data_IF_237091799241
#
_entry.id   IF_237091799241
#
_cell.length_a   1.000
_cell.length_b   1.000
_cell.length_c   1.000
_cell.angle_alpha   90.00
_cell.angle_beta   90.00
_cell.angle_gamma   90.00
#
_symmetry.space_group_name_H-M   'P 1'
#
loop_
_entity.id
_entity.type
_entity.pdbx_description
1 polymer ?
#
# COMPACT_ATOMS: atom_id res chain seq x y z
N UNK A 1 -7.82 -0.31 14.75
CA UNK A 1 -8.47 0.73 13.81
C UNK A 1 -7.60 -0.11 12.57
N UNK A 2 -7.81 0.20 11.24
CA UNK A 2 -6.90 -0.06 10.41
C UNK A 2 -7.51 1.28 9.48
N UNK A 3 -6.15 1.81 8.59
CA UNK A 3 -6.39 2.56 7.50
C UNK A 3 -6.29 2.46 5.98
N UNK A 4 -6.64 2.64 5.41
CA UNK A 4 -6.94 2.85 3.55
C UNK A 4 -6.09 4.47 3.36
N UNK A 5 -4.94 3.55 2.66
CA UNK A 5 -4.31 4.86 1.83
C UNK A 5 -4.33 4.84 0.20
N UNK A 6 -4.46 5.67 -0.55
CA UNK A 6 -4.45 5.37 -2.00
C UNK A 6 -3.28 5.59 -2.58
N UNK A 7 -2.97 5.20 -3.71
CA UNK A 7 -1.70 5.32 -3.96
C UNK A 7 -1.72 4.60 -5.98
N UNK A 8 -0.85 4.89 -7.01
CA UNK A 8 -0.56 5.00 -8.00
C UNK A 8 -0.16 4.15 -8.19
N UNK A 9 0.02 2.81 -9.47
CA UNK A 9 0.24 1.34 -9.90
C UNK A 9 2.17 1.68 -10.25
N UNK A 10 2.70 2.70 -10.32
CA UNK A 10 3.79 2.57 -10.79
C UNK A 10 4.71 3.18 -9.93
N UNK A 11 4.31 4.01 -8.78
CA UNK A 11 4.74 4.27 -7.65
C UNK A 11 5.13 2.91 -6.13
N UNK A 12 3.91 1.92 -6.96
CA UNK A 12 3.67 1.33 -6.39
C UNK A 12 4.65 -0.41 -6.92
N UNK A 13 4.47 -0.24 -8.38
CA UNK A 13 5.29 -1.35 -8.60
C UNK A 13 7.38 -1.09 -8.18
N UNK A 14 7.29 0.42 -8.52
CA UNK A 14 8.74 0.86 -8.08
C UNK A 14 8.96 0.49 -6.90
N UNK A 15 8.33 0.64 -5.75
CA UNK A 15 8.12 0.56 -4.21
C UNK A 15 8.23 -1.13 -3.78
N UNK A 16 7.68 -1.64 -4.65
CA UNK A 16 7.40 -3.27 -4.33
C UNK A 16 8.93 -4.05 -5.27
N UNK A 17 9.36 -3.47 -6.33
CA UNK A 17 10.74 -3.89 -6.97
C UNK A 17 11.86 -3.73 -5.65
N UNK A 18 11.77 -2.53 -4.84
CA UNK A 18 12.68 -2.36 -4.15
C UNK A 18 12.61 -2.74 -2.69
N UNK A 19 10.99 -3.00 -2.24
CA UNK A 19 10.83 -3.99 -1.48
C UNK A 19 11.81 -5.70 -1.84
N UNK A 20 11.69 -6.47 -2.87
CA UNK A 20 11.82 -7.69 -2.87
C UNK A 20 13.66 -7.63 -3.08
N UNK A 21 13.54 -6.74 -3.87
CA UNK A 21 15.39 -6.55 -4.30
C UNK A 21 16.58 -5.80 -3.27
N UNK A 22 15.69 -4.99 -2.84
CA UNK A 22 16.83 -3.76 -1.54
C UNK A 22 17.74 -3.19 -2.55
N UNK A 23 17.00 -3.11 -3.75
CA UNK A 23 18.15 -2.23 -4.59
C UNK A 23 18.73 -0.51 -3.86
N UNK A 24 17.56 0.39 -3.63
CA UNK A 24 17.88 1.55 -3.20
C UNK A 24 18.61 1.89 -2.06
N UNK A 25 19.41 3.01 -1.23
CA UNK A 25 20.17 3.04 -0.43
C UNK A 25 19.32 3.39 0.68
N UNK A 26 17.99 4.04 0.55
CA UNK A 26 17.45 4.35 1.89
C UNK A 26 16.26 2.77 2.11
N UNK A 27 16.17 1.82 1.20
CA UNK A 27 15.34 0.88 2.01
C UNK A 27 16.07 -0.22 3.03
N UNK A 28 17.47 0.21 2.38
CA UNK A 28 18.72 -0.63 3.25
C UNK A 28 18.59 -0.12 4.73
N UNK A 29 18.45 1.05 5.22
CA UNK A 29 18.10 1.35 6.74
C UNK A 29 17.50 0.50 7.28
N UNK A 30 16.49 -0.34 7.06
CA UNK A 30 15.73 -0.51 7.41
C UNK A 30 15.11 -2.06 7.52
N UNK A 31 14.92 -3.16 8.52
CA UNK A 31 14.79 -4.78 8.53
C UNK A 31 14.36 -4.91 7.03
N UNK A 32 14.55 -6.52 6.57
CA UNK A 32 13.57 -7.02 5.89
C UNK A 32 11.89 -7.28 6.22
N UNK A 33 11.26 -7.17 4.96
CA UNK A 33 10.19 -7.15 5.03
C UNK A 33 9.47 -6.39 5.51
N UNK A 34 10.15 -4.80 5.47
CA UNK A 34 9.46 -3.24 5.52
C UNK A 34 9.22 -2.64 3.94
N UNK A 35 8.29 -2.58 4.03
CA UNK A 35 8.03 -1.64 2.64
C UNK A 35 7.89 0.02 2.52
N UNK A 36 8.52 0.26 2.02
CA UNK A 36 8.48 2.06 1.79
C UNK A 36 7.17 2.94 0.93
N UNK A 37 6.79 3.42 1.80
CA UNK A 37 5.63 4.03 1.17
C UNK A 37 5.70 5.99 0.77
N UNK A 38 4.75 6.39 0.04
CA UNK A 38 5.45 7.76 -0.05
C UNK A 38 3.86 8.60 0.21
N UNK A 39 3.91 9.86 1.11
CA UNK A 39 2.91 10.27 1.13
C UNK A 39 3.16 12.02 1.08
N UNK A 40 2.07 12.64 0.94
CA UNK A 40 2.40 14.12 0.35
C UNK A 40 2.45 14.60 1.82
N UNK A 41 1.86 14.53 2.64
CA UNK A 41 1.24 15.32 4.18
C UNK A 41 1.40 13.82 5.61
N UNK A 42 1.79 14.10 6.17
CA UNK A 42 1.62 13.19 7.53
C UNK A 42 0.21 13.70 7.97
N UNK A 43 -0.50 12.91 8.62
CA UNK A 43 -1.78 12.93 9.62
C UNK A 43 -1.23 12.02 10.75
N UNK A 44 -2.23 12.58 11.91
CA UNK A 44 -1.97 12.44 13.25
C UNK A 44 -2.56 10.47 13.42
N UNK A 45 -3.16 10.18 12.40
CA UNK A 45 -3.40 8.80 12.19
C UNK A 45 -2.61 7.87 11.58
N UNK A 46 -1.34 8.36 10.79
CA UNK A 46 -0.55 7.81 10.26
C UNK A 46 0.67 7.02 11.60
N UNK A 47 0.54 6.71 12.78
CA UNK A 47 1.53 6.99 13.68
C UNK A 47 2.08 5.39 13.23
N UNK A 48 3.44 5.08 14.04
CA UNK A 48 3.52 4.27 14.43
C UNK A 48 2.54 2.88 15.11
N UNK A 49 2.33 1.59 14.70
CA UNK A 49 1.31 0.61 15.39
C UNK A 49 0.07 0.99 14.13
N UNK A 50 -0.30 1.82 13.71
CA UNK A 50 -1.38 1.91 12.90
C UNK A 50 -1.51 0.79 12.06
N UNK A 51 -2.13 -0.35 11.64
CA UNK A 51 -2.47 -0.96 10.77
C UNK A 51 -3.04 -0.45 9.49
N UNK A 52 -2.51 -0.51 8.27
CA UNK A 52 -2.69 -0.38 6.86
C UNK A 52 -2.84 -1.07 5.66
N UNK A 53 -3.76 -0.47 4.78
CA UNK A 53 -4.49 -1.25 3.88
C UNK A 53 -3.48 -0.05 2.54
N UNK A 54 -2.77 -1.04 1.46
CA UNK A 54 -2.55 0.40 0.20
C UNK A 54 -3.22 -0.19 -0.90
N UNK A 55 -4.42 1.12 -1.40
CA UNK A 55 -5.39 0.56 -2.16
C UNK A 55 -4.45 1.30 -3.24
N UNK A 56 -4.66 0.91 -4.87
CA UNK A 56 -4.19 1.17 -5.55
C UNK A 56 -5.69 1.83 -6.73
N UNK A 57 -5.43 2.99 -7.01
CA UNK A 57 -6.84 3.66 -7.85
C UNK A 57 -6.74 2.99 -8.71
N UNK A 58 -8.04 3.31 -10.45
CA UNK A 58 -8.02 2.97 -11.26
C UNK A 58 -6.94 3.43 -12.15
N UNK A 59 -6.41 3.06 -12.90
CA UNK A 59 -5.80 2.96 -14.40
C UNK A 59 -6.09 2.61 -15.38
N UNK A 60 -7.08 3.25 -16.08
CA UNK A 60 -7.55 2.81 -17.46
C UNK A 60 -7.01 2.49 -18.81
N UNK A 61 -5.18 3.13 -18.74
CA UNK A 61 -4.32 2.67 -19.69
C UNK A 61 -3.98 1.13 -19.36
N UNK A 62 -3.97 0.69 -18.32
CA UNK A 62 -3.37 -0.42 -17.58
C UNK A 62 -5.20 -1.81 -17.52
N UNK A 63 -5.63 -0.88 -17.75
CA UNK A 63 -7.28 -1.63 -17.60
C UNK A 63 -7.14 -2.44 -16.20
N UNK A 64 -6.88 -1.56 -15.05
CA UNK A 64 -7.42 -1.92 -13.66
C UNK A 64 -8.16 -0.75 -12.49
N UNK A 65 -8.90 -2.00 -12.32
CA UNK A 65 -10.35 -1.25 -11.87
C UNK A 65 -10.15 -0.43 -10.39
N UNK A 66 -8.73 -1.38 -9.59
CA UNK A 66 -8.45 -1.03 -8.37
C UNK A 66 -8.83 -2.06 -7.35
N UNK A 67 -7.57 -2.10 -6.33
CA UNK A 67 -7.80 -3.10 -5.79
C UNK A 67 -6.83 -3.07 -4.27
N UNK A 68 -6.99 -3.21 -3.42
CA UNK A 68 -6.00 -3.44 -2.13
C UNK A 68 -4.96 -4.56 -2.26
N UNK A 69 -3.98 -4.20 -2.61
CA UNK A 69 -2.73 -5.05 -2.56
C UNK A 69 -1.57 -5.12 -1.06
N UNK A 70 -1.58 -4.77 -0.31
CA UNK A 70 -0.88 -4.82 0.61
C UNK A 70 -1.76 -4.28 2.29
N UNK A 71 -1.56 -5.41 2.76
CA UNK A 71 -1.87 -4.77 4.45
C UNK A 71 -0.38 -5.16 5.17
N UNK A 72 -0.46 -4.01 6.04
CA UNK A 72 0.48 -3.83 7.19
C UNK A 72 0.46 -3.11 8.53
N UNK A 73 1.62 -3.12 9.35
CA UNK A 73 1.72 -1.89 10.36
C UNK A 73 2.40 -0.82 10.16
N UNK A 74 2.50 0.37 10.52
CA UNK A 74 3.06 1.27 10.20
C UNK A 74 4.16 1.07 11.54
N UNK A 75 5.61 1.31 10.82
CA UNK A 75 7.01 1.57 11.73
C UNK A 75 7.46 2.75 12.10
N UNK A 76 7.73 3.27 11.25
CA UNK A 76 8.28 5.12 11.35
C UNK A 76 7.14 5.76 10.46
N UNK A 77 7.39 6.91 9.96
CA UNK A 77 7.09 8.14 9.60
C UNK A 77 8.35 8.96 9.73
N UNK A 78 8.07 9.99 8.46
CA UNK A 78 9.59 10.49 8.20
C UNK A 78 9.55 11.51 7.14
N UNK A 79 10.31 12.83 6.97
CA UNK A 79 10.26 13.43 6.35
C UNK A 79 11.47 12.97 5.10
N UNK A 80 11.56 12.98 3.71
CA UNK A 80 11.97 12.30 2.68
C UNK A 80 12.85 13.58 1.74
N UNK A 81 14.38 13.65 2.57
CA UNK A 81 15.04 14.59 1.89
C UNK A 81 15.74 14.58 0.13
N UNK A 82 15.23 13.48 -0.54
CA UNK A 82 15.38 13.16 -1.97
C UNK A 82 14.64 12.70 -2.81
N UNK A 83 14.48 12.55 -4.06
CA UNK A 83 13.34 12.20 -4.77
C UNK A 83 13.71 10.62 -4.37
N UNK A 84 12.65 9.93 -4.18
CA UNK A 84 12.02 8.43 -4.39
C UNK A 84 11.46 7.59 -5.45
N UNK A 85 10.29 8.22 -5.32
CA UNK A 85 8.89 7.39 -6.72
C UNK A 85 9.61 8.36 -7.45
N UNK A 86 9.53 7.62 -8.87
CA UNK A 86 9.41 7.82 -10.03
C UNK A 86 8.12 8.93 -10.40
N UNK A 87 6.93 8.70 -9.61
CA UNK A 87 6.16 9.74 -9.90
C UNK A 87 5.68 10.75 -9.04
N UNK A 88 5.39 12.40 -9.23
CA UNK A 88 4.85 13.32 -8.32
C UNK A 88 6.17 13.78 -7.28
N UNK A 89 6.22 14.45 -6.38
CA UNK A 89 6.94 14.22 -5.22
C UNK A 89 5.90 14.05 -3.71
N UNK A 90 7.09 13.48 -3.17
CA UNK A 90 6.52 12.66 -1.71
C UNK A 90 7.18 13.18 -0.62
N UNK A 91 7.20 14.28 -0.26
CA UNK A 91 8.00 14.84 1.24
C UNK A 91 8.15 14.08 2.22
N UNK A 92 7.12 12.88 2.34
CA UNK A 92 7.27 12.15 3.46
C UNK A 92 7.01 10.93 3.26
N UNK A 93 7.71 9.65 3.86
CA UNK A 93 7.36 8.90 3.97
C UNK A 93 6.64 7.89 5.14
N UNK A 94 6.25 6.34 4.80
CA UNK A 94 6.04 5.67 5.41
C UNK A 94 6.60 4.00 5.34
N UNK A 95 7.51 3.79 6.92
CA UNK A 95 8.02 2.73 6.67
C UNK A 95 6.90 1.09 7.37
N UNK A 96 6.43 0.23 6.43
CA UNK A 96 5.62 -0.15 6.81
C UNK A 96 5.74 -1.82 6.67
N UNK A 97 5.81 -2.40 8.27
CA UNK A 97 6.31 -3.40 8.26
C UNK A 97 4.68 -4.73 7.33
N UNK A 98 5.53 -5.00 6.44
CA UNK A 98 4.25 -5.95 5.43
C UNK A 98 3.75 -7.47 6.06
N UNK A 99 2.35 -7.47 6.34
CA UNK A 99 1.76 -8.75 6.89
C UNK A 99 1.27 -9.66 6.05
N UNK A 100 0.97 -8.67 4.50
CA UNK A 100 0.42 -9.83 3.83
C UNK A 100 0.40 -8.62 2.02
N UNK A 101 1.11 -9.34 1.13
CA UNK A 101 0.53 -8.57 -0.28
C UNK A 101 0.24 -10.43 -1.03
N UNK A 102 -0.38 -9.87 -1.62
CA UNK A 102 -1.61 -11.50 -2.50
C UNK A 102 0.32 -12.13 -3.11
N UNK A 103 0.04 -13.08 -3.47
CA UNK A 103 1.12 -14.26 -4.03
C UNK A 103 1.05 -13.82 -5.56
N UNK A 104 -0.11 -13.74 -6.40
CA UNK A 104 -0.19 -13.14 -7.76
C UNK A 104 0.06 -11.84 -8.06
N UNK A 105 0.55 -10.75 -6.76
CA UNK A 105 1.13 -9.51 -7.13
C UNK A 105 2.92 -9.36 -6.92
N UNK A 106 2.82 -10.56 -5.90
CA UNK A 106 4.49 -10.84 -5.71
C UNK A 106 5.21 -11.31 -7.45
N UNK A 107 4.39 -12.54 -7.89
CA UNK A 107 5.13 -13.12 -9.03
C UNK A 107 4.35 -12.84 -10.51
N UNK A 108 3.16 -11.63 -10.39
CA UNK A 108 3.13 -11.43 -11.78
C UNK A 108 3.26 -9.68 -11.66
N UNK A 109 3.71 -8.85 -12.89
CA UNK A 109 3.42 -7.53 -12.87
C UNK A 109 2.44 -7.08 -13.74
N UNK A 110 2.09 -8.33 -14.34
CA UNK A 110 0.23 -7.78 -15.46
C UNK A 110 -0.52 -7.95 -14.14
N UNK A 111 -1.17 -6.43 -13.92
CA UNK A 111 -2.27 -6.28 -12.96
C UNK A 111 -3.27 -7.21 -12.96
N UNK A 112 -3.95 -7.79 -14.42
CA UNK A 112 -5.04 -7.96 -14.81
C UNK A 112 -5.45 -9.30 -14.02
N UNK A 113 -3.85 -10.74 -13.69
CA UNK A 113 -3.79 -11.37 -12.75
C UNK A 113 -3.53 -11.11 -11.94
N UNK A 114 -3.83 -10.45 -10.67
CA UNK A 114 -3.61 -9.87 -9.79
C UNK A 114 -5.10 -10.49 -8.87
N UNK A 115 -4.80 -11.38 -8.07
CA UNK A 115 -5.91 -11.92 -7.24
C UNK A 115 -5.52 -10.85 -6.15
N UNK A 116 -6.31 -10.17 -5.79
CA UNK A 116 -6.93 -8.78 -4.43
C UNK A 116 -7.91 -8.58 -4.15
N UNK A 117 -8.03 -8.00 -3.11
CA UNK A 117 -9.47 -7.49 -2.85
C UNK A 117 -9.90 -5.60 -3.85
N UNK A 118 -10.78 -6.42 -4.11
CA UNK A 118 -11.21 -5.18 -5.62
C UNK A 118 -12.31 -4.28 -5.09
N UNK A 119 -12.34 -3.56 -5.69
CA UNK A 119 -13.77 -1.72 -5.14
C UNK A 119 -15.07 -2.66 -5.40
N UNK A 120 -15.12 -3.85 -6.27
CA UNK A 120 -16.81 -3.84 -6.14
C UNK A 120 -16.66 -5.29 -4.91
N UNK A 121 -15.90 -6.03 -4.56
CA UNK A 121 -15.75 -6.58 -2.52
C UNK A 121 -15.82 -5.26 -2.11
N UNK A 122 -14.72 -4.53 -2.04
CA UNK A 122 -15.23 -3.34 -1.02
C UNK A 122 -16.35 -2.72 -0.69
N UNK A 123 -17.25 -2.46 -1.86
CA UNK A 123 -18.42 -2.68 -1.95
C UNK A 123 -19.59 -2.59 -0.88
N UNK A 124 -19.16 -4.23 -1.00
CA UNK A 124 -20.02 -5.44 -0.06
C UNK A 124 -19.63 -5.41 1.49
N UNK A 125 -18.71 -4.17 1.88
CA UNK A 125 -18.40 -3.98 3.50
C UNK A 125 -18.68 -2.06 3.68
N UNK A 126 -19.38 -1.79 2.65
CA UNK A 126 -20.09 -0.71 2.45
C UNK A 126 -18.68 0.20 2.34
N UNK A 127 -17.40 0.25 1.96
CA UNK A 127 -16.39 0.74 1.82
C UNK A 127 -16.33 1.67 0.02
N UNK A 128 -16.04 2.58 0.29
CA UNK A 128 -15.79 3.20 -0.67
C UNK A 128 -14.99 4.05 -0.65
N UNK A 129 -13.51 3.50 -1.96
CA UNK A 129 -12.36 3.99 -1.53
C UNK A 129 -12.19 5.32 -2.34
N UNK A 130 -11.61 6.72 -1.66
CA UNK A 130 -12.03 7.76 -2.10
C UNK A 130 -10.39 8.36 -2.09
N UNK A 131 -9.64 9.25 -2.87
CA UNK A 131 -8.43 10.32 -2.60
C UNK A 131 -8.36 10.73 -0.77
N UNK A 132 -7.06 10.47 -0.71
CA UNK A 132 -6.62 10.64 0.73
C UNK A 132 -6.49 9.35 2.23
N UNK A 133 -6.51 9.42 3.12
CA UNK A 133 -6.78 8.56 3.93
C UNK A 133 -8.11 8.25 4.64
N UNK A 134 -8.97 6.55 4.46
CA UNK A 134 -9.91 6.47 5.14
C UNK A 134 -9.32 5.87 6.39
N UNK A 135 -10.40 6.24 7.38
CA UNK A 135 -10.71 5.00 8.24
C UNK A 135 -11.09 3.68 7.83
N UNK A 136 -11.34 2.47 8.79
CA UNK A 136 -11.84 1.34 8.25
C UNK A 136 -11.73 0.40 9.55
N UNK A 137 -13.14 0.37 9.88
CA UNK A 137 -13.66 -0.80 11.64
C UNK A 137 -12.62 -1.88 11.53
N UNK A 138 -12.61 -2.62 12.78
CA UNK A 138 -11.38 -3.43 13.04
C UNK A 138 -11.69 -5.14 12.42
N UNK A 139 -13.39 -5.19 12.29
CA UNK A 139 -13.56 -6.14 11.71
C UNK A 139 -13.48 -6.73 10.37
N UNK A 140 -14.29 -5.57 9.52
CA UNK A 140 -13.97 -5.52 8.48
C UNK A 140 -11.78 -5.37 7.95
N UNK A 141 -11.16 -4.71 8.31
CA UNK A 141 -9.63 -4.75 8.20
C UNK A 141 -9.66 -6.33 8.53
N UNK A 142 -9.74 -6.84 9.48
CA UNK A 142 -9.78 -8.36 9.21
C UNK A 142 -10.06 -9.36 8.52
N UNK A 143 -11.46 -9.12 8.22
CA UNK A 143 -12.11 -9.60 6.80
C UNK A 143 -10.87 -10.01 5.38
N UNK A 144 -10.37 -8.55 5.20
CA UNK A 144 -9.57 -8.17 3.93
C UNK A 144 -8.73 -8.41 4.45
N UNK A 145 -7.90 -8.47 5.67
CA UNK A 145 -6.78 -9.18 5.50
C UNK A 145 -6.62 -10.84 5.42
N UNK A 146 -7.54 -11.54 5.90
CA UNK A 146 -7.51 -12.92 5.71
C UNK A 146 -7.72 -13.32 3.89
N UNK A 147 -8.35 -12.18 2.94
CA UNK A 147 -8.32 -12.48 1.77
C UNK A 147 -7.31 -12.10 1.06
N UNK A 148 -6.42 -10.98 0.86
CA UNK A 148 -5.25 -11.00 1.17
C UNK A 148 -4.08 -11.84 1.61
N UNK A 149 -4.29 -12.83 2.41
CA UNK A 149 -3.31 -14.17 2.75
C UNK A 149 -3.58 -15.37 1.72
N UNK A 150 -5.08 -15.61 1.18
CA UNK A 150 -5.61 -16.67 0.51
C UNK A 150 -5.22 -16.57 -0.86
#
# INVERSE_FOLDING_TARGET
MYIVINGKINNFLFSLDDYLNRKSSFIKRFDEGIFIWGTSRLYSVEGPGTKVFLYLSRDEERGFDGCIVLSGVIKETGELKEKYWPEGEWPHYMAIKVSAIPKSVLENRDTKRWKCVTREELKKFNFRPLPGIQKLDDKIGEEIEIKLKS
#
